data_IF_465711438262
#
_entry.id   IF_465711438262
#
_cell.length_a   1.000
_cell.length_b   1.000
_cell.length_c   1.000
_cell.angle_alpha   90.00
_cell.angle_beta   90.00
_cell.angle_gamma   90.00
#
_symmetry.space_group_name_H-M   'P 1'
#
loop_
_entity.id
_entity.type
_entity.pdbx_description
1 polymer ?
#
# COMPACT_ATOMS: atom_id res chain seq x y z
N UNK A 1 -11.52 34.31 24.16
CA UNK A 1 -10.58 34.29 22.92
C UNK A 1 -11.19 32.45 22.95
N UNK A 2 -11.72 32.35 21.76
CA UNK A 2 -12.21 30.91 21.74
C UNK A 2 -11.39 29.55 21.23
N UNK A 3 -10.80 29.30 22.27
CA UNK A 3 -10.43 27.81 21.92
C UNK A 3 -11.15 27.12 20.44
N UNK A 4 -10.79 27.12 19.27
CA UNK A 4 -11.11 25.99 17.85
C UNK A 4 -10.50 24.76 18.34
N UNK A 5 -11.55 24.19 19.00
CA UNK A 5 -11.61 23.03 19.12
C UNK A 5 -11.97 22.11 18.16
N UNK A 6 -11.12 23.05 16.37
CA UNK A 6 -11.66 21.80 15.91
C UNK A 6 -11.03 20.19 15.71
N UNK A 7 -12.18 19.79 16.52
CA UNK A 7 -11.66 18.04 16.52
C UNK A 7 -11.41 17.53 15.33
N UNK A 8 -9.81 17.09 14.91
CA UNK A 8 -9.28 16.57 13.72
C UNK A 8 -10.03 15.15 13.78
N UNK A 9 -11.29 15.44 13.03
CA UNK A 9 -11.87 14.54 12.27
C UNK A 9 -11.01 13.72 11.26
N UNK A 10 -10.26 12.62 12.01
CA UNK A 10 -9.57 12.00 10.31
C UNK A 10 -10.43 11.00 9.94
N UNK A 11 -11.07 11.98 8.87
CA UNK A 11 -11.76 10.92 7.76
C UNK A 11 -11.05 10.06 7.37
N UNK A 12 -11.74 8.67 7.98
CA UNK A 12 -11.53 7.60 7.64
C UNK A 12 -12.17 7.16 6.26
N UNK A 13 -11.28 6.88 5.52
CA UNK A 13 -11.72 6.72 4.20
C UNK A 13 -11.97 5.33 3.42
N UNK A 14 -12.21 4.91 4.81
CA UNK A 14 -12.61 3.41 4.25
C UNK A 14 -13.68 2.88 5.57
N UNK A 15 -14.44 1.84 5.34
CA UNK A 15 -15.39 1.39 6.25
C UNK A 15 -14.68 0.11 6.58
N UNK A 16 -14.73 0.00 7.92
CA UNK A 16 -14.68 -1.43 8.70
C UNK A 16 -14.56 -2.60 7.82
N UNK A 17 -15.39 -3.02 6.99
CA UNK A 17 -15.86 -3.56 5.95
C UNK A 17 -14.24 -3.88 5.33
N UNK A 18 -14.09 -3.08 4.41
CA UNK A 18 -12.78 -2.69 3.70
C UNK A 18 -11.42 -2.65 3.98
N UNK A 19 -11.62 -2.13 5.51
CA UNK A 19 -10.42 -2.59 6.16
C UNK A 19 -9.91 -4.25 6.74
N UNK A 20 -11.06 -4.48 7.11
CA UNK A 20 -11.10 -6.28 7.16
C UNK A 20 -10.55 -7.10 6.03
N UNK A 21 -11.24 -6.84 4.64
CA UNK A 21 -10.34 -7.33 3.73
C UNK A 21 -9.19 -7.32 3.27
N UNK A 22 -9.18 -5.86 2.99
CA UNK A 22 -7.87 -5.37 2.86
C UNK A 22 -6.79 -5.96 3.75
N UNK A 23 -7.40 -6.17 5.50
CA UNK A 23 -6.44 -6.75 6.28
C UNK A 23 -6.34 -8.41 6.33
N UNK A 24 -7.25 -9.28 5.58
CA UNK A 24 -7.14 -10.68 5.47
C UNK A 24 -6.29 -10.93 4.04
N UNK A 25 -7.03 -10.17 3.09
CA UNK A 25 -6.14 -10.24 1.80
C UNK A 25 -4.79 -9.61 1.45
N UNK A 26 -4.36 -9.01 2.53
CA UNK A 26 -2.67 -8.42 2.36
C UNK A 26 -1.58 -9.78 2.71
N UNK A 27 -2.13 -10.63 3.61
CA UNK A 27 -1.53 -11.97 4.32
C UNK A 27 -2.08 -13.19 3.40
N UNK A 28 -2.86 -12.86 2.30
CA UNK A 28 -3.36 -14.28 1.65
C UNK A 28 -2.16 -14.64 0.57
N UNK A 29 -1.66 -15.80 0.10
CA UNK A 29 -0.97 -16.57 -0.39
C UNK A 29 -1.57 -16.59 -1.83
N UNK A 30 -2.91 -16.26 -2.42
CA UNK A 30 -3.71 -16.08 -3.46
C UNK A 30 -3.75 -15.02 -4.08
N UNK A 31 -3.11 -14.48 -5.33
CA UNK A 31 -2.93 -13.67 -6.34
C UNK A 31 -4.05 -12.73 -6.30
N UNK A 32 -5.06 -13.42 -6.31
CA UNK A 32 -6.54 -12.64 -6.65
C UNK A 32 -6.88 -12.09 -5.30
N UNK A 33 -7.12 -12.58 -3.96
CA UNK A 33 -6.75 -11.74 -3.10
C UNK A 33 -6.10 -10.64 -2.81
N UNK A 34 -4.87 -11.20 -3.39
CA UNK A 34 -3.89 -9.86 -3.16
C UNK A 34 -4.30 -8.35 -4.21
N UNK A 35 -4.71 -8.82 -5.33
CA UNK A 35 -5.35 -7.84 -5.95
C UNK A 35 -6.75 -6.99 -5.61
N UNK A 36 -7.43 -7.96 -4.97
CA UNK A 36 -8.43 -7.44 -3.97
C UNK A 36 -8.16 -6.20 -2.88
N UNK A 37 -6.73 -6.77 -2.18
CA UNK A 37 -6.25 -5.44 -1.31
C UNK A 37 -5.88 -4.33 -2.36
N UNK A 38 -5.39 -4.68 -3.12
CA UNK A 38 -4.20 -3.40 -4.10
C UNK A 38 -5.77 -2.51 -4.49
N UNK A 39 -6.78 -3.19 -5.11
CA UNK A 39 -7.70 -2.26 -5.52
C UNK A 39 -8.57 -1.82 -4.73
N UNK A 40 -8.90 -1.98 -3.45
CA UNK A 40 -9.11 -1.12 -2.44
C UNK A 40 -8.23 -0.31 -1.96
N UNK A 41 -6.86 -0.50 -1.64
CA UNK A 41 -5.76 0.71 -1.39
C UNK A 41 -5.62 1.92 -2.12
N UNK A 42 -5.77 1.38 -3.78
CA UNK A 42 -6.28 2.58 -4.50
C UNK A 42 -7.26 3.13 -4.67
N UNK A 43 -8.57 2.74 -4.19
CA UNK A 43 -9.84 3.17 -4.23
C UNK A 43 -9.96 4.03 -2.93
N UNK A 44 -8.80 3.53 -1.72
CA UNK A 44 -8.95 4.64 -0.95
C UNK A 44 -8.23 5.96 -1.04
N UNK A 45 -6.59 5.81 -1.91
CA UNK A 45 -5.99 6.79 -2.13
C UNK A 45 -7.16 7.64 -3.15
N UNK A 46 -7.91 7.09 -4.00
CA UNK A 46 -8.74 8.21 -5.02
C UNK A 46 -9.68 9.15 -3.93
N UNK A 47 -10.40 8.26 -3.06
CA UNK A 47 -11.10 9.04 -2.40
C UNK A 47 -10.82 10.27 -1.14
N UNK A 48 -9.08 10.06 -0.76
CA UNK A 48 -8.76 10.91 0.18
C UNK A 48 -7.89 12.00 -1.09
N UNK A 49 -7.61 11.82 -2.15
CA UNK A 49 -6.38 12.65 -3.07
C UNK A 49 -5.43 13.08 -2.02
N UNK A 50 -4.85 14.02 -2.42
CA UNK A 50 -3.95 14.24 -1.58
C UNK A 50 -3.63 14.45 0.21
N UNK A 51 -4.50 14.40 0.67
CA UNK A 51 -4.69 13.51 1.66
C UNK A 51 -4.16 11.98 2.22
N UNK A 52 -3.77 11.44 1.46
CA UNK A 52 -3.90 9.83 1.44
C UNK A 52 -2.77 9.51 2.13
N UNK A 53 -2.39 9.15 3.52
CA UNK A 53 -1.26 8.55 4.50
C UNK A 53 -0.18 7.93 3.29
N UNK A 54 0.86 8.41 3.12
CA UNK A 54 1.82 7.61 2.13
C UNK A 54 1.88 5.90 2.70
N UNK A 55 1.67 5.66 4.15
CA UNK A 55 1.67 3.82 4.26
C UNK A 55 0.68 3.22 3.42
N UNK A 56 -0.21 3.93 2.81
CA UNK A 56 -1.19 3.27 1.70
C UNK A 56 -0.88 3.56 0.54
N UNK A 57 -0.06 4.44 0.20
CA UNK A 57 0.49 3.94 -1.03
C UNK A 57 2.34 2.54 -1.01
N UNK A 58 3.03 2.63 -0.03
CA UNK A 58 4.09 1.77 0.39
C UNK A 58 3.34 0.23 0.52
N UNK A 59 1.73 0.33 1.17
CA UNK A 59 1.42 -0.96 1.46
C UNK A 59 0.62 -1.27 -0.32
N UNK A 60 0.23 -0.15 -0.80
CA UNK A 60 -0.39 -0.74 -2.43
C UNK A 60 0.99 -1.15 -3.01
N UNK A 61 2.10 -0.46 -3.10
CA UNK A 61 3.36 -1.24 -4.01
C UNK A 61 3.98 -2.38 -3.50
N UNK A 62 4.09 -2.98 -2.35
CA UNK A 62 4.39 -3.73 -1.40
C UNK A 62 3.29 -5.15 -2.38
N UNK A 63 2.17 -5.13 -2.30
CA UNK A 63 1.38 -5.85 -2.79
C UNK A 63 1.54 -6.36 -4.55
N UNK A 64 1.44 -5.08 -4.65
CA UNK A 64 2.15 -5.27 -6.53
C UNK A 64 3.47 -5.96 -6.68
N UNK A 65 4.49 -5.37 -6.55
CA UNK A 65 5.80 -6.43 -6.24
C UNK A 65 5.55 -7.89 -5.57
N UNK A 66 4.86 -8.21 -4.79
CA UNK A 66 4.71 -9.31 -4.46
C UNK A 66 3.57 -10.00 -5.81
N UNK A 67 2.90 -9.61 -6.01
CA UNK A 67 1.89 -10.35 -7.16
C UNK A 67 2.93 -10.69 -8.32
N UNK A 68 3.75 -9.18 -8.66
CA UNK A 68 4.46 -9.80 -9.54
C UNK A 68 5.49 -10.52 -9.54
N UNK A 69 6.07 -11.22 -8.11
CA UNK A 69 7.29 -11.69 -8.00
C UNK A 69 6.65 -13.10 -7.93
N UNK A 70 5.20 -13.37 -8.26
CA UNK A 70 4.49 -14.83 -7.95
C UNK A 70 4.17 -15.09 -9.31
N UNK A 71 3.67 -13.65 -10.50
CA UNK A 71 3.37 -14.16 -11.65
C UNK A 71 4.53 -13.99 -12.40
N UNK A 72 5.98 -14.10 -12.15
CA UNK A 72 7.18 -14.15 -12.97
C UNK A 72 7.24 -15.48 -13.66
N UNK A 73 7.68 -15.28 -14.42
CA UNK A 73 9.02 -16.52 -14.96
C UNK A 73 10.28 -16.64 -14.44
N UNK A 74 10.47 -17.42 -13.87
CA UNK A 74 11.83 -17.46 -13.43
C UNK A 74 12.57 -17.32 -14.59
N UNK A 75 12.73 -17.96 -15.43
CA UNK A 75 13.81 -18.24 -16.72
C UNK A 75 14.01 -17.24 -17.62
N UNK A 76 12.83 -16.09 -17.49
CA UNK A 76 13.14 -14.82 -17.83
C UNK A 76 13.93 -13.82 -17.19
N UNK A 77 15.25 -13.66 -17.87
CA UNK A 77 16.14 -12.70 -17.23
C UNK A 77 15.77 -11.24 -17.38
N UNK A 78 14.90 -10.72 -17.75
CA UNK A 78 14.21 -9.43 -18.00
C UNK A 78 13.74 -8.76 -16.66
N UNK A 79 12.85 -9.81 -17.23
CA UNK A 79 11.29 -9.72 -15.53
C UNK A 79 12.17 -9.90 -14.31
N UNK A 80 12.97 -10.43 -14.23
CA UNK A 80 13.74 -11.18 -12.88
C UNK A 80 14.81 -10.10 -12.78
N UNK A 81 15.19 -8.78 -13.63
CA UNK A 81 16.54 -7.86 -13.44
C UNK A 81 15.27 -6.54 -13.09
N UNK A 82 13.86 -6.58 -13.79
CA UNK A 82 12.97 -5.39 -13.24
C UNK A 82 12.66 -5.95 -12.09
N UNK A 83 12.03 -6.81 -11.49
CA UNK A 83 11.37 -7.54 -10.16
C UNK A 83 12.42 -6.95 -9.31
N UNK A 84 13.36 -7.42 -9.21
CA UNK A 84 14.94 -6.71 -7.99
C UNK A 84 14.76 -4.68 -8.36
N UNK A 85 14.42 -4.48 -8.82
CA UNK A 85 14.29 -2.94 -9.55
C UNK A 85 13.10 -2.12 -8.50
N UNK A 86 12.24 -3.33 -8.69
CA UNK A 86 10.76 -2.80 -8.14
C UNK A 86 10.96 -2.74 -6.47
N UNK A 87 11.45 -4.45 -5.89
CA UNK A 87 11.83 -4.64 -4.66
C UNK A 87 12.58 -2.96 -3.93
N UNK A 88 13.98 -2.87 -4.71
CA UNK A 88 14.81 -2.43 -4.44
C UNK A 88 13.86 -0.41 -3.93
N UNK A 89 13.18 -0.22 -5.17
CA UNK A 89 12.10 0.89 -4.91
C UNK A 89 11.13 1.23 -4.02
N UNK A 90 10.33 -0.30 -3.71
CA UNK A 90 9.68 -0.53 -2.15
C UNK A 90 10.50 -0.60 -1.09
N UNK A 91 11.55 -0.99 -0.50
CA UNK A 91 12.43 -1.05 0.04
C UNK A 91 12.67 0.35 0.60
N UNK A 92 13.37 1.35 -0.29
CA UNK A 92 13.99 3.18 -0.23
C UNK A 92 12.56 3.87 0.42
N UNK A 93 11.43 3.17 -0.37
CA UNK A 93 10.05 3.95 0.06
C UNK A 93 9.44 3.92 1.49
N UNK A 94 9.57 2.26 2.13
CA UNK A 94 9.58 1.90 2.98
C UNK A 94 10.35 2.39 4.29
N UNK A 95 11.64 2.94 3.97
CA UNK A 95 12.76 3.14 4.69
C UNK A 95 12.32 4.72 4.80
N UNK A 96 12.68 5.26 4.03
CA UNK A 96 12.29 7.02 4.26
C UNK A 96 11.32 7.43 4.79
N UNK A 97 9.85 6.08 4.59
CA UNK A 97 8.89 6.87 5.58
C UNK A 97 8.78 6.22 6.87
N UNK A 98 9.76 4.87 7.38
CA UNK A 98 10.09 5.10 8.93
C UNK A 98 10.93 5.78 9.38
N UNK A 99 12.30 6.61 8.74
CA UNK A 99 13.05 7.53 9.03
C UNK A 99 11.81 8.74 9.59
N UNK A 100 11.19 9.04 8.23
CA UNK A 100 10.67 10.06 8.69
C UNK A 100 9.10 10.14 10.01
N UNK A 101 8.95 9.03 10.39
CA UNK A 101 8.24 8.80 11.64
C UNK A 101 8.82 8.57 12.65
N UNK A 102 10.22 8.90 12.90
CA UNK A 102 11.43 8.18 14.05
C UNK A 102 11.53 9.89 14.32
N UNK A 103 11.86 11.01 13.54
CA UNK A 103 12.33 11.76 13.54
C UNK A 103 11.48 13.05 13.27
#
# INVERSE_FOLDING_TARGET
>A
MHANLIERVRVVPFTMREWNIVKDSFLSQDGQELRKAVALLAMWKCRMGNKAPIIIEISELVLRVIIMDKERDPSDWFTNGNLKLVYGSVIIRWVLFVEKWYY
#
